data_IF_991604832912
#
_entry.id   IF_991604832912
#
_cell.length_a   1.000
_cell.length_b   1.000
_cell.length_c   1.000
_cell.angle_alpha   90.00
_cell.angle_beta   90.00
_cell.angle_gamma   90.00
#
_symmetry.space_group_name_H-M   'P 1'
#
loop_
_entity.id
_entity.type
_entity.pdbx_description
1 polymer ?
#
# COMPACT_ATOMS: atom_id res chain seq x y z
N UNK A 1 52.71 -0.04 -29.77
CA UNK A 1 53.54 -1.17 -30.80
C UNK A 1 51.88 -2.21 -31.24
N UNK A 2 51.15 -1.90 -32.60
CA UNK A 2 50.65 -2.66 -33.29
C UNK A 2 49.77 -3.89 -33.02
N UNK A 3 48.88 -3.69 -33.47
CA UNK A 3 47.96 -3.48 -34.90
C UNK A 3 47.00 -4.52 -34.34
N UNK A 4 45.39 -4.31 -34.51
CA UNK A 4 45.13 -4.44 -35.93
C UNK A 4 44.66 -5.94 -36.42
N UNK A 5 43.43 -6.21 -36.69
CA UNK A 5 42.63 -6.70 -37.80
C UNK A 5 41.20 -7.41 -37.65
N UNK A 6 40.08 -7.22 -37.55
CA UNK A 6 39.08 -7.03 -39.11
C UNK A 6 38.86 -7.91 -39.52
N UNK A 7 37.70 -8.35 -40.20
CA UNK A 7 36.79 -8.58 -40.63
C UNK A 7 35.60 -9.57 -40.65
N UNK A 8 34.27 -9.13 -40.52
CA UNK A 8 33.27 -8.90 -42.02
C UNK A 8 32.69 -10.05 -42.63
N UNK A 9 31.60 -9.86 -42.82
CA UNK A 9 30.95 -10.38 -44.04
C UNK A 9 29.95 -12.08 -43.65
N UNK A 10 28.95 -12.00 -44.39
CA UNK A 10 27.86 -11.79 -44.94
C UNK A 10 25.98 -12.21 -44.95
N UNK A 11 24.99 -11.84 -44.61
CA UNK A 11 23.89 -12.15 -45.19
C UNK A 11 23.87 -12.91 -46.34
N UNK A 12 22.38 -13.63 -46.17
CA UNK A 12 21.34 -14.10 -47.04
C UNK A 12 20.29 -14.32 -46.77
N UNK A 13 19.50 -13.22 -47.64
CA UNK A 13 18.42 -13.28 -47.48
C UNK A 13 17.35 -14.29 -48.41
N UNK A 14 16.40 -15.12 -48.67
CA UNK A 14 15.53 -15.07 -49.39
C UNK A 14 13.99 -15.27 -49.18
N UNK A 15 13.59 -14.55 -50.03
CA UNK A 15 11.88 -14.03 -50.09
C UNK A 15 11.75 -15.58 -51.18
N UNK A 16 9.63 -15.92 -50.82
CA UNK A 16 9.34 -16.36 -51.06
C UNK A 16 7.44 -15.86 -51.40
N UNK A 17 7.43 -14.80 -52.22
CA UNK A 17 6.11 -14.50 -53.16
C UNK A 17 5.18 -15.89 -53.28
N UNK A 18 4.45 -16.30 -53.49
CA UNK A 18 2.90 -16.38 -54.43
C UNK A 18 1.45 -16.88 -53.65
N UNK A 19 0.89 -15.82 -53.42
CA UNK A 19 -0.39 -14.81 -54.74
C UNK A 19 -1.53 -15.92 -55.14
N UNK A 20 -2.98 -15.06 -54.73
CA UNK A 20 -3.53 -15.15 -55.70
C UNK A 20 -4.83 -15.86 -55.58
N UNK A 21 -6.47 -15.83 -55.51
CA UNK A 21 -7.76 -16.12 -56.04
C UNK A 21 -9.11 -15.73 -55.11
N UNK A 22 -9.45 -14.75 -55.90
CA UNK A 22 -10.74 -14.33 -55.69
C UNK A 22 -11.92 -15.28 -56.14
N UNK A 23 -12.80 -14.75 -55.51
CA UNK A 23 -14.54 -14.47 -56.81
C UNK A 23 -15.79 -14.28 -55.37
N UNK A 24 -16.08 -13.40 -55.80
CA UNK A 24 -16.92 -12.41 -54.95
C UNK A 24 -18.37 -13.13 -55.57
N UNK A 25 -19.47 -13.18 -54.58
CA UNK A 25 -20.95 -12.91 -55.15
C UNK A 25 -21.95 -13.13 -53.97
N UNK A 26 -22.47 -11.95 -53.67
CA UNK A 26 -23.96 -11.68 -53.21
C UNK A 26 -24.48 -12.23 -52.14
N UNK A 27 -25.38 -11.12 -51.23
CA UNK A 27 -26.74 -10.93 -50.75
C UNK A 27 -27.53 -12.47 -50.12
N UNK A 28 -27.39 -11.91 -49.08
CA UNK A 28 -28.94 -12.09 -48.90
C UNK A 28 -29.02 -11.47 -47.12
N UNK A 29 -29.87 -10.42 -46.83
CA UNK A 29 -30.24 -10.27 -45.25
C UNK A 29 -31.07 -11.28 -44.26
N UNK A 30 -30.77 -11.72 -43.28
CA UNK A 30 -31.95 -11.97 -42.14
C UNK A 30 -31.52 -11.49 -40.76
N UNK A 31 -32.18 -10.42 -40.50
CA UNK A 31 -32.21 -10.61 -38.95
C UNK A 31 -32.51 -11.36 -37.72
N UNK A 32 -31.58 -11.76 -36.60
CA UNK A 32 -32.04 -12.02 -35.83
C UNK A 32 -30.77 -11.90 -34.61
N UNK A 33 -31.51 -11.26 -33.77
CA UNK A 33 -31.25 -11.04 -32.14
C UNK A 33 -29.90 -12.02 -31.42
N UNK A 34 -28.71 -11.45 -31.58
CA UNK A 34 -27.88 -12.39 -30.57
C UNK A 34 -27.68 -11.58 -29.14
N UNK A 35 -28.14 -12.44 -28.38
CA UNK A 35 -27.47 -11.97 -27.17
C UNK A 35 -26.16 -11.87 -26.57
N UNK A 36 -25.95 -10.58 -26.35
CA UNK A 36 -24.37 -10.62 -25.78
C UNK A 36 -24.16 -11.40 -24.41
N UNK A 37 -23.51 -12.30 -24.45
CA UNK A 37 -22.94 -13.27 -23.28
C UNK A 37 -21.65 -12.44 -23.09
N UNK A 38 -21.65 -11.88 -22.09
CA UNK A 38 -19.96 -11.01 -21.50
C UNK A 38 -19.51 -12.28 -20.78
N UNK A 39 -18.12 -12.22 -22.27
CA UNK A 39 -17.15 -13.15 -21.17
C UNK A 39 -16.51 -12.42 -20.68
N UNK A 40 -16.61 -12.87 -19.36
CA UNK A 40 -15.37 -12.25 -18.30
C UNK A 40 -14.46 -12.64 -18.08
N UNK A 41 -13.16 -11.67 -18.85
CA UNK A 41 -11.67 -12.12 -19.19
C UNK A 41 -11.54 -12.35 -17.96
N UNK A 42 -10.47 -13.93 -17.72
CA UNK A 42 -10.03 -14.21 -16.69
C UNK A 42 -8.69 -13.47 -16.60
N UNK A 43 -8.49 -12.75 -15.71
CA UNK A 43 -6.74 -12.32 -15.39
C UNK A 43 -6.54 -13.20 -15.37
N UNK A 44 -5.34 -13.63 -15.98
CA UNK A 44 -3.94 -15.06 -15.43
C UNK A 44 -3.37 -14.16 -14.83
N UNK A 45 -3.41 -13.45 -13.30
CA UNK A 45 -2.52 -13.35 -12.22
C UNK A 45 -2.04 -14.25 -11.40
N UNK A 46 -1.12 -14.89 -11.75
CA UNK A 46 -0.72 -15.77 -10.45
C UNK A 46 0.90 -16.68 -11.03
N UNK A 47 1.91 -16.29 -10.42
CA UNK A 47 3.33 -16.91 -10.55
C UNK A 47 3.04 -18.92 -10.51
N UNK A 48 3.86 -19.25 -11.53
CA UNK A 48 3.28 -20.72 -11.34
C UNK A 48 3.35 -21.69 -9.72
N UNK A 49 2.10 -21.51 -9.72
CA UNK A 49 1.51 -23.07 -8.64
C UNK A 49 0.09 -23.24 -9.05
N UNK A 50 -0.19 -23.52 -9.74
CA UNK A 50 -1.32 -23.79 -10.51
C UNK A 50 -2.22 -25.10 -9.88
N UNK A 51 -2.34 -25.31 -8.36
CA UNK A 51 -3.27 -25.79 -7.73
C UNK A 51 -4.30 -25.31 -7.63
N UNK A 52 -5.73 -25.59 -8.33
CA UNK A 52 -6.90 -25.28 -6.97
C UNK A 52 -6.51 -25.44 -5.70
N UNK A 53 -6.76 -24.39 -5.06
CA UNK A 53 -7.22 -24.66 -4.05
C UNK A 53 -8.07 -25.44 -3.25
N UNK A 54 -7.89 -27.10 -2.57
CA UNK A 54 -9.13 -28.07 -2.14
C UNK A 54 -8.84 -27.98 -0.72
N UNK A 55 -9.91 -27.64 -0.03
CA UNK A 55 -10.00 -27.66 1.46
C UNK A 55 -10.85 -27.10 2.24
N UNK A 56 -11.34 -27.40 3.59
CA UNK A 56 -12.15 -25.90 4.03
C UNK A 56 -11.51 -24.67 4.33
N UNK A 57 -12.32 -23.76 3.81
CA UNK A 57 -12.01 -22.31 3.88
C UNK A 57 -10.78 -22.02 5.04
N UNK A 58 -9.89 -20.73 5.05
CA UNK A 58 -9.30 -20.50 6.18
C UNK A 58 -10.03 -19.28 6.57
N UNK A 59 -9.94 -18.83 7.94
CA UNK A 59 -10.67 -17.95 8.89
C UNK A 59 -9.60 -16.78 8.68
N UNK A 60 -9.71 -16.01 7.38
CA UNK A 60 -9.41 -15.15 7.70
C UNK A 60 -9.69 -13.25 8.21
N UNK A 61 -9.03 -12.54 9.32
CA UNK A 61 -9.52 -11.36 10.11
C UNK A 61 -8.83 -10.31 9.56
N UNK A 62 -9.61 -9.22 8.99
CA UNK A 62 -8.67 -7.89 9.37
C UNK A 62 -9.89 -7.05 10.53
N UNK A 63 -8.63 -6.30 10.61
CA UNK A 63 -9.03 -5.19 11.87
C UNK A 63 -8.49 -3.60 11.12
N UNK A 64 -8.82 -2.94 11.68
CA UNK A 64 -8.55 -1.67 11.28
C UNK A 64 -9.56 -0.15 11.52
N UNK A 65 -9.05 0.84 11.37
CA UNK A 65 -10.03 2.38 11.53
C UNK A 65 -11.12 2.19 10.50
N UNK A 66 -12.43 2.07 10.78
CA UNK A 66 -13.49 2.38 10.00
C UNK A 66 -14.28 3.48 10.03
N UNK A 67 -13.89 3.61 11.27
CA UNK A 67 -14.22 5.31 11.95
C UNK A 67 -13.29 6.10 12.35
N UNK A 68 -13.73 7.33 12.99
CA UNK A 68 -12.68 8.10 13.96
C UNK A 68 -12.09 9.00 12.58
N UNK A 69 -10.94 9.42 13.32
CA UNK A 69 -9.77 10.11 12.46
C UNK A 69 -8.90 9.86 11.26
N UNK A 70 -8.44 8.13 11.07
CA UNK A 70 -8.03 7.42 10.48
C UNK A 70 -9.17 6.69 9.51
N UNK A 71 -10.03 6.61 9.52
CA UNK A 71 -11.39 6.12 8.74
C UNK A 71 -11.09 5.90 6.97
N UNK A 72 -10.14 6.69 6.66
CA UNK A 72 -9.96 6.56 5.20
C UNK A 72 -9.18 5.82 5.15
N UNK A 73 -8.08 4.90 5.42
CA UNK A 73 -7.45 4.23 5.51
C UNK A 73 -8.14 3.12 6.04
N UNK A 74 -8.89 2.57 6.84
CA UNK A 74 -9.01 1.47 7.38
C UNK A 74 -10.24 1.05 6.54
N UNK A 75 -11.26 1.96 5.71
CA UNK A 75 -11.85 1.57 4.83
C UNK A 75 -11.38 1.21 3.26
N UNK A 76 -10.56 1.60 3.21
CA UNK A 76 -10.09 1.51 1.64
C UNK A 76 -9.55 -0.14 2.29
N UNK A 77 -8.70 -0.50 3.23
CA UNK A 77 -8.37 -1.98 3.16
C UNK A 77 -9.41 -2.33 3.39
N UNK A 78 -10.74 -2.58 4.77
CA UNK A 78 -11.87 -2.97 4.50
C UNK A 78 -12.43 -3.47 3.43
N UNK A 79 -12.39 -2.35 2.08
CA UNK A 79 -13.17 -2.83 0.87
C UNK A 79 -12.30 -3.53 -0.15
N UNK A 80 -10.72 -3.08 0.16
CA UNK A 80 -9.73 -4.30 -0.87
C UNK A 80 -9.80 -5.57 -0.16
N UNK A 81 -9.68 -6.02 0.75
CA UNK A 81 -9.38 -7.12 1.52
C UNK A 81 -11.06 -7.56 1.08
N UNK A 82 -12.18 -7.46 1.15
CA UNK A 82 -13.07 -8.29 0.72
C UNK A 82 -13.78 -8.08 -0.56
N UNK A 83 -13.04 -7.37 -1.60
CA UNK A 83 -12.65 -7.61 -3.21
C UNK A 83 -11.77 -8.71 -3.16
N UNK A 84 -10.26 -8.68 -2.69
CA UNK A 84 -9.50 -9.79 -2.91
C UNK A 84 -10.35 -11.25 -2.67
N UNK A 85 -10.86 -11.64 -1.64
CA UNK A 85 -11.42 -12.79 -0.83
C UNK A 85 -12.79 -13.24 -1.95
N UNK A 86 -13.49 -12.03 -2.50
CA UNK A 86 -14.35 -12.29 -3.31
C UNK A 86 -13.79 -12.86 -5.06
N UNK A 87 -13.06 -12.02 -5.19
CA UNK A 87 -12.28 -12.38 -6.61
C UNK A 87 -11.53 -13.85 -6.17
N UNK A 88 -10.96 -14.47 -5.35
CA UNK A 88 -10.38 -15.53 -5.32
C UNK A 88 -11.00 -16.47 -5.04
N UNK A 89 -12.03 -16.75 -4.00
CA UNK A 89 -13.11 -17.75 -3.63
C UNK A 89 -14.25 -17.89 -5.07
N UNK A 90 -14.46 -16.65 -6.00
CA UNK A 90 -15.15 -16.83 -7.37
C UNK A 90 -14.16 -17.60 -8.17
N UNK A 91 -12.76 -17.35 -8.26
CA UNK A 91 -11.58 -17.73 -9.55
C UNK A 91 -11.42 -19.20 -8.92
N UNK A 92 -11.66 -19.49 -7.68
CA UNK A 92 -11.22 -21.06 -7.22
C UNK A 92 -12.70 -22.00 -7.49
N UNK A 93 -13.68 -21.24 -7.49
CA UNK A 93 -15.11 -22.00 -8.02
C UNK A 93 -15.56 -22.69 -6.42
N UNK A 94 -15.19 -22.38 -5.35
CA UNK A 94 -15.49 -22.58 -3.97
C UNK A 94 -15.01 -21.60 -2.68
N UNK A 95 -15.45 -21.63 -1.58
CA UNK A 95 -14.64 -20.51 -1.23
C UNK A 95 -13.12 -20.97 -0.57
N UNK A 96 -12.31 -20.50 -0.85
CA UNK A 96 -10.98 -20.40 -0.18
C UNK A 96 -10.70 -19.89 1.50
N UNK A 97 -11.61 -18.95 1.23
CA UNK A 97 -11.33 -17.88 2.50
C UNK A 97 -12.97 -17.75 3.00
N UNK A 98 -13.12 -17.65 4.51
CA UNK A 98 -13.93 -16.78 5.10
C UNK A 98 -13.92 -15.45 5.49
N UNK A 99 -14.18 -14.33 5.33
CA UNK A 99 -13.73 -13.17 5.74
C UNK A 99 -14.21 -12.53 6.71
N UNK A 100 -13.94 -11.70 8.02
CA UNK A 100 -14.74 -11.02 8.75
C UNK A 100 -14.02 -9.56 9.27
N UNK A 101 -14.33 -8.43 9.43
CA UNK A 101 -13.53 -7.53 9.75
C UNK A 101 -13.98 -6.40 10.94
N UNK A 102 -13.20 -5.94 11.57
CA UNK A 102 -13.56 -5.40 12.92
C UNK A 102 -13.04 -3.82 13.05
N UNK A 103 -13.67 -3.21 13.31
CA UNK A 103 -13.20 -1.61 13.36
C UNK A 103 -12.62 -1.39 14.99
N UNK A 104 -11.47 -0.50 14.63
CA UNK A 104 -10.66 -0.62 16.20
C UNK A 104 -10.29 1.07 16.64
N UNK A 105 -11.10 1.80 15.48
CA UNK A 105 -11.18 3.20 15.53
C UNK A 105 -9.88 3.83 15.88
N UNK A 106 -8.80 3.10 15.36
CA UNK A 106 -7.21 3.68 15.26
C UNK A 106 -7.13 4.00 17.06
N UNK A 107 -7.43 2.81 17.98
CA UNK A 107 -7.10 2.63 19.13
C UNK A 107 -6.95 1.62 19.80
N UNK A 108 -5.64 1.75 20.49
CA UNK A 108 -4.53 -0.13 20.77
C UNK A 108 -5.93 -0.73 21.94
N UNK A 109 -6.84 -0.47 22.34
CA UNK A 109 -7.72 -1.18 23.35
C UNK A 109 -8.64 -1.30 22.33
N UNK A 110 -9.20 -1.26 21.61
CA UNK A 110 -10.39 -1.59 20.47
C UNK A 110 -9.91 -2.65 19.38
N UNK A 111 -8.51 -2.33 19.43
CA UNK A 111 -7.51 -3.19 18.56
C UNK A 111 -7.99 -4.65 19.16
N UNK A 112 -7.02 -4.78 20.50
CA UNK A 112 -7.30 -6.07 21.33
C UNK A 112 -8.47 -6.46 21.30
N UNK A 113 -9.25 -6.11 21.47
CA UNK A 113 -11.15 -5.92 21.68
C UNK A 113 -11.48 -6.67 20.23
N UNK A 114 -11.13 -6.17 19.35
CA UNK A 114 -11.59 -6.22 17.79
C UNK A 114 -10.80 -7.72 18.01
N UNK A 115 -9.26 -7.93 17.78
CA UNK A 115 -8.45 -9.83 17.82
C UNK A 115 -9.34 -10.70 18.72
N UNK A 116 -9.97 -10.24 19.81
CA UNK A 116 -10.25 -10.99 20.56
C UNK A 116 -11.59 -11.38 20.12
N UNK A 117 -12.67 -11.10 19.56
CA UNK A 117 -13.69 -10.69 18.95
C UNK A 117 -13.35 -11.96 17.71
N UNK A 118 -12.29 -11.23 17.21
CA UNK A 118 -11.96 -12.32 15.90
C UNK A 118 -11.70 -13.88 16.38
N UNK A 119 -10.87 -13.84 17.27
CA UNK A 119 -10.73 -15.42 17.79
C UNK A 119 -11.85 -16.23 18.25
N UNK A 120 -12.66 -15.21 19.08
CA UNK A 120 -13.74 -16.19 19.45
C UNK A 120 -14.69 -16.50 18.17
N UNK A 121 -14.75 -15.71 17.02
CA UNK A 121 -14.80 -16.71 15.67
C UNK A 121 -14.21 -17.73 15.11
N UNK A 122 -13.28 -18.04 15.77
CA UNK A 122 -12.02 -19.10 15.42
C UNK A 122 -11.17 -18.77 14.15
N UNK A 123 -10.49 -17.31 14.44
CA UNK A 123 -9.78 -16.45 13.28
C UNK A 123 -8.37 -17.35 13.19
N UNK A 124 -7.87 -17.61 12.17
CA UNK A 124 -6.52 -18.35 11.90
C UNK A 124 -5.35 -18.05 10.85
N UNK A 125 -6.17 -16.75 10.65
CA UNK A 125 -4.94 -15.68 9.69
C UNK A 125 -5.07 -14.30 10.21
N UNK A 126 -4.60 -13.03 10.46
CA UNK A 126 -4.74 -11.96 10.77
C UNK A 126 -4.40 -10.79 9.58
N UNK A 127 -5.02 -10.22 8.22
CA UNK A 127 -4.59 -9.20 7.50
C UNK A 127 -4.89 -7.95 8.53
N UNK A 128 -4.11 -7.11 9.09
CA UNK A 128 -3.93 -6.24 10.00
C UNK A 128 -3.15 -6.17 11.26
N UNK A 129 -3.62 -5.37 12.19
CA UNK A 129 -4.29 -4.15 11.96
C UNK A 129 -3.64 -3.34 11.03
N UNK A 130 -4.58 -1.96 10.67
CA UNK A 130 -3.85 -0.79 9.42
C UNK A 130 -3.23 0.32 10.26
N UNK A 131 -3.12 0.84 11.30
CA UNK A 131 -2.64 1.95 11.72
C UNK A 131 -1.16 1.22 12.84
N UNK A 132 -0.16 1.75 12.98
CA UNK A 132 0.82 1.52 13.89
C UNK A 132 0.68 1.29 15.03
N UNK A 133 0.52 1.96 16.21
CA UNK A 133 -0.16 1.94 17.67
C UNK A 133 -1.08 0.55 17.95
N UNK A 134 -2.26 0.43 17.04
CA UNK A 134 -3.51 -0.63 17.14
C UNK A 134 -2.48 -1.96 16.74
N UNK A 135 -1.84 -1.87 15.63
CA UNK A 135 -1.13 -2.75 15.47
C UNK A 135 0.35 -3.74 16.29
N UNK A 136 1.23 -2.43 17.26
CA UNK A 136 2.11 -3.18 18.13
C UNK A 136 1.44 -3.68 19.34
N UNK A 137 -0.08 -3.30 19.34
CA UNK A 137 -0.82 -3.59 20.90
C UNK A 137 -1.35 -5.51 19.99
N UNK A 138 -1.68 -5.54 19.12
CA UNK A 138 -2.27 -6.70 18.43
C UNK A 138 -1.00 -7.69 18.13
N UNK A 139 0.02 -7.03 17.45
CA UNK A 139 1.10 -7.93 17.45
C UNK A 139 2.12 -8.78 18.45
N UNK A 140 1.50 -8.29 19.74
CA UNK A 140 1.59 -8.78 21.11
C UNK A 140 1.19 -9.88 21.27
N UNK A 141 -0.48 -9.97 21.55
CA UNK A 141 -1.33 -10.67 21.25
C UNK A 141 -1.09 -11.51 20.49
N UNK A 142 -0.66 -11.45 19.07
CA UNK A 142 -0.91 -12.63 18.05
C UNK A 142 0.52 -13.52 18.60
N UNK A 143 1.55 -12.73 18.90
CA UNK A 143 2.58 -13.64 19.19
C UNK A 143 2.57 -14.60 20.46
N UNK A 144 1.78 -14.13 21.60
CA UNK A 144 1.30 -15.42 22.61
C UNK A 144 0.62 -16.12 22.01
N UNK A 145 -0.37 -16.23 21.04
CA UNK A 145 -1.32 -17.16 20.58
C UNK A 145 -0.67 -17.58 19.02
N UNK A 146 0.63 -17.42 18.81
CA UNK A 146 1.29 -18.47 17.77
C UNK A 146 0.28 -17.91 16.48
N UNK A 147 -0.03 -16.79 16.45
CA UNK A 147 -0.95 -16.57 15.35
C UNK A 147 -0.33 -16.08 13.79
N UNK A 148 -0.43 -16.03 13.11
CA UNK A 148 0.05 -14.91 11.95
C UNK A 148 -1.14 -14.17 11.37
N UNK A 149 -0.29 -13.19 11.79
CA UNK A 149 -0.38 -11.59 11.47
C UNK A 149 0.34 -10.96 10.05
N UNK A 150 -0.09 -10.09 9.67
CA UNK A 150 0.21 -9.20 8.37
C UNK A 150 -0.61 -8.14 8.04
N UNK A 151 0.20 -7.40 8.42
CA UNK A 151 -0.22 -5.74 8.13
C UNK A 151 -0.20 -5.15 7.09
N UNK A 152 -1.09 -4.42 6.57
CA UNK A 152 -0.66 -3.99 5.21
C UNK A 152 -0.23 -2.40 5.30
N UNK A 153 -0.15 -1.51 6.31
CA UNK A 153 0.60 -0.48 6.39
C UNK A 153 1.10 -0.07 7.38
N UNK A 154 0.67 -0.99 8.51
CA UNK A 154 2.04 0.00 10.02
C UNK A 154 3.14 -0.31 9.97
N UNK A 155 3.99 0.62 9.54
CA UNK A 155 5.14 0.69 8.93
C UNK A 155 6.08 0.90 9.89
N UNK A 156 6.20 1.02 11.69
CA UNK A 156 6.84 1.20 12.59
C UNK A 156 7.98 -0.27 12.75
N UNK A 157 8.91 -0.09 13.25
CA UNK A 157 10.24 -2.01 12.88
C UNK A 157 9.32 -2.35 14.47
N UNK A 158 8.70 -1.10 15.44
CA UNK A 158 8.38 -2.25 16.36
C UNK A 158 7.16 -3.06 16.50
N UNK A 159 6.62 -3.10 15.30
CA UNK A 159 5.20 -3.89 14.80
C UNK A 159 5.53 -5.72 14.58
N UNK A 160 6.90 -5.53 13.63
CA UNK A 160 7.28 -7.03 13.20
C UNK A 160 8.31 -6.88 14.49
N UNK A 161 8.99 -6.43 15.34
CA UNK A 161 9.72 -6.62 16.39
C UNK A 161 8.97 -7.78 17.23
N UNK A 162 8.03 -7.67 17.46
CA UNK A 162 6.79 -8.22 18.35
C UNK A 162 7.28 -9.56 18.68
N UNK A 163 7.01 -10.65 17.52
CA UNK A 163 7.15 -11.98 17.32
C UNK A 163 7.39 -12.13 15.71
N UNK A 164 7.92 -13.40 15.72
CA UNK A 164 8.56 -14.24 14.53
C UNK A 164 7.31 -14.60 13.37
N UNK A 165 6.16 -14.00 13.71
CA UNK A 165 4.92 -14.70 13.73
C UNK A 165 4.15 -13.18 12.94
N UNK A 166 4.50 -12.05 13.00
CA UNK A 166 4.39 -10.68 12.46
C UNK A 166 5.11 -10.14 11.17
N UNK A 167 4.52 -10.13 10.16
CA UNK A 167 5.15 -10.20 8.77
C UNK A 167 4.72 -8.34 8.62
N UNK A 168 4.67 -7.55 7.49
CA UNK A 168 4.14 -6.27 7.15
C UNK A 168 4.19 -6.63 5.43
N UNK A 169 3.53 -5.96 4.51
CA UNK A 169 3.83 -5.76 2.98
C UNK A 169 4.24 -4.09 2.91
N UNK A 170 3.97 -3.33 3.70
CA UNK A 170 4.76 -1.69 3.74
C UNK A 170 6.23 -1.60 3.96
N UNK A 171 6.49 -0.62 3.07
CA UNK A 171 8.32 -0.22 3.42
C UNK A 171 7.92 0.52 5.04
N UNK A 172 9.38 0.34 6.11
CA UNK A 172 9.00 0.57 7.08
C UNK A 172 9.40 1.92 6.95
N UNK A 173 9.15 2.44 8.18
CA UNK A 173 9.35 3.90 8.85
C UNK A 173 10.60 4.54 8.90
N UNK A 174 11.76 3.72 9.18
CA UNK A 174 12.94 4.09 8.51
C UNK A 174 13.02 4.06 6.93
N UNK A 175 12.51 3.77 6.17
CA UNK A 175 12.58 3.85 4.44
C UNK A 175 12.44 5.07 4.52
N UNK A 176 10.97 5.39 4.47
CA UNK A 176 10.37 6.74 4.49
C UNK A 176 11.40 7.61 5.43
N UNK A 177 11.65 7.67 6.37
CA UNK A 177 12.50 9.00 6.57
C UNK A 177 14.02 9.12 5.69
N UNK A 178 14.21 8.05 5.65
CA UNK A 178 15.71 8.33 4.79
C UNK A 178 15.56 8.62 3.25
N UNK A 179 14.33 7.62 2.60
CA UNK A 179 13.91 7.91 1.35
C UNK A 179 13.50 9.24 0.81
N UNK A 180 12.41 10.15 2.17
CA UNK A 180 12.14 11.32 1.64
C UNK A 180 13.58 12.56 1.95
N UNK A 181 14.53 12.56 2.83
CA UNK A 181 15.78 13.13 2.90
C UNK A 181 16.57 12.95 1.79
N UNK A 182 17.03 11.56 1.06
CA UNK A 182 17.36 11.43 -0.16
C UNK A 182 16.79 12.42 -1.71
N UNK A 183 15.41 12.11 -1.35
CA UNK A 183 14.39 12.76 -2.67
C UNK A 183 14.85 14.32 -2.37
N UNK A 184 14.61 14.76 -1.35
CA UNK A 184 14.44 16.29 -0.92
C UNK A 184 15.77 16.46 -1.63
N UNK A 185 16.72 16.15 -0.82
CA UNK A 185 17.84 16.14 -1.12
C UNK A 185 18.73 16.53 -2.80
N UNK A 186 18.35 15.08 -3.21
CA UNK A 186 18.58 14.79 -5.12
C UNK A 186 17.97 15.77 -5.71
N UNK A 187 16.76 15.82 -5.41
CA UNK A 187 15.75 16.71 -6.21
C UNK A 187 15.97 18.19 -6.03
N UNK A 188 16.47 18.94 -4.68
CA UNK A 188 16.62 20.21 -4.40
C UNK A 188 15.65 20.60 -4.58
N UNK A 189 14.40 20.01 -3.64
CA UNK A 189 13.28 20.48 -3.52
C UNK A 189 13.19 21.71 -2.52
N UNK A 190 13.98 21.54 -1.30
CA UNK A 190 13.92 22.87 -0.81
C UNK A 190 15.52 23.43 -0.20
N UNK A 191 15.88 24.27 0.28
CA UNK A 191 17.10 24.21 1.41
C UNK A 191 17.11 24.58 2.86
N UNK A 192 15.66 25.08 3.16
CA UNK A 192 15.53 25.04 4.49
C UNK A 192 14.16 24.44 4.97
N UNK A 193 14.51 23.05 5.60
CA UNK A 193 13.49 22.12 5.90
C UNK A 193 12.57 22.41 7.34
N UNK A 194 11.15 23.10 7.35
CA UNK A 194 10.70 23.12 8.06
C UNK A 194 10.11 21.57 8.50
N UNK A 195 9.83 20.78 9.92
CA UNK A 195 9.63 19.80 9.91
C UNK A 195 8.38 19.61 11.04
N UNK A 196 7.43 19.28 11.17
CA UNK A 196 5.97 19.32 11.50
C UNK A 196 5.74 17.86 11.82
N UNK A 197 5.19 17.27 13.07
CA UNK A 197 5.43 16.20 13.70
C UNK A 197 4.36 15.59 14.89
N UNK A 198 3.78 14.36 14.72
CA UNK A 198 3.03 14.09 15.74
C UNK A 198 4.45 12.89 17.11
N UNK A 199 4.31 13.92 18.06
CA UNK A 199 5.52 13.19 18.86
C UNK A 199 4.64 12.25 20.00
N UNK A 200 3.27 11.98 19.58
CA UNK A 200 2.79 11.19 20.76
C UNK A 200 2.21 9.81 19.88
N UNK A 201 2.43 9.88 18.47
CA UNK A 201 2.79 8.24 17.85
C UNK A 201 3.64 7.95 17.03
N UNK A 202 3.58 6.50 17.29
CA UNK A 202 4.99 5.74 16.94
C UNK A 202 5.32 5.85 15.14
N UNK A 203 4.37 5.80 14.74
CA UNK A 203 4.81 6.13 13.21
C UNK A 203 5.05 7.63 13.22
N UNK A 204 5.07 8.57 13.40
CA UNK A 204 5.27 9.80 13.14
C UNK A 204 6.62 10.80 13.43
N UNK A 205 6.58 9.84 14.85
CA UNK A 205 8.28 10.27 15.58
C UNK A 205 9.32 8.97 15.02
N UNK A 206 8.92 8.05 15.03
CA UNK A 206 9.72 7.47 14.18
C UNK A 206 10.21 7.72 12.91
N UNK A 207 9.53 8.03 11.88
CA UNK A 207 9.92 8.69 10.43
C UNK A 207 10.71 9.95 11.08
N UNK A 208 10.57 11.03 11.74
CA UNK A 208 11.25 12.00 11.89
C UNK A 208 12.13 11.56 12.58
N UNK A 209 12.21 10.67 13.28
CA UNK A 209 14.02 10.80 14.08
C UNK A 209 14.90 9.64 12.87
N UNK A 210 14.41 9.30 11.66
CA UNK A 210 15.39 8.88 10.74
C UNK A 210 15.38 9.99 9.94
N UNK A 211 14.26 11.07 9.44
CA UNK A 211 14.66 11.55 8.30
C UNK A 211 15.41 12.66 9.00
N UNK A 212 15.61 12.93 10.30
CA UNK A 212 16.47 13.94 10.62
C UNK A 212 17.93 13.56 10.91
N UNK A 213 18.18 12.20 10.67
CA UNK A 213 19.63 11.65 11.06
C UNK A 213 20.36 12.05 10.27
N UNK A 214 19.26 11.64 8.07
CA UNK A 214 19.79 11.43 7.12
C UNK A 214 20.06 12.51 6.42
N UNK A 215 19.07 13.75 6.59
CA UNK A 215 19.27 15.09 6.42
C UNK A 215 20.63 15.59 7.04
N UNK A 216 21.12 15.28 7.92
CA UNK A 216 22.46 15.78 8.53
C UNK A 216 23.30 15.08 7.50
N UNK A 217 23.32 13.56 7.00
CA UNK A 217 24.24 13.20 6.06
C UNK A 217 23.87 13.82 4.94
N UNK A 218 22.97 14.45 4.45
CA UNK A 218 22.39 15.07 2.90
C UNK A 218 22.83 16.28 2.93
N UNK A 219 23.23 16.83 4.00
CA UNK A 219 23.46 18.37 4.44
C UNK A 219 22.04 18.89 3.82
N UNK A 220 20.86 18.59 4.24
CA UNK A 220 19.85 19.69 4.36
C UNK A 220 19.73 20.46 5.87
N UNK A 221 19.40 21.76 5.80
CA UNK A 221 19.55 22.58 6.77
C UNK A 221 17.89 22.36 7.19
N UNK A 222 17.44 21.49 8.44
CA UNK A 222 16.56 21.55 9.37
C UNK A 222 16.72 22.79 10.21
N UNK A 223 15.60 24.25 9.75
CA UNK A 223 15.18 25.27 10.23
C UNK A 223 14.55 25.32 12.09
N UNK A 224 13.72 24.43 11.59
CA UNK A 224 13.06 24.01 12.88
C UNK A 224 12.22 22.86 12.82
N UNK A 225 11.89 22.41 13.93
CA UNK A 225 11.11 20.80 14.61
C UNK A 225 10.21 21.06 15.39
N UNK A 226 8.53 20.81 14.55
CA UNK A 226 7.22 21.45 15.61
C UNK A 226 6.33 20.02 15.72
N UNK A 227 6.67 19.94 17.33
CA UNK A 227 5.69 18.95 17.55
C UNK A 227 4.32 18.98 17.86
N UNK A 228 3.52 18.53 17.69
CA UNK A 228 2.20 18.37 18.28
C UNK A 228 2.00 17.05 19.02
N UNK A 229 0.91 16.83 19.38
CA UNK A 229 0.41 15.64 20.19
C UNK A 229 -1.12 14.82 19.86
N UNK A 230 -1.48 13.65 19.93
CA UNK A 230 -3.10 14.02 19.95
C UNK A 230 -3.85 14.79 20.88
N UNK A 231 -3.73 15.21 21.97
CA UNK A 231 -4.45 15.92 22.76
C UNK A 231 -4.87 17.65 22.07
N UNK A 232 -4.02 17.48 21.30
CA UNK A 232 -3.57 19.53 20.84
C UNK A 232 -3.70 19.53 19.05
N UNK A 233 -3.87 18.46 18.16
CA UNK A 233 -3.99 18.37 16.89
C UNK A 233 -4.87 18.95 16.08
N UNK A 234 -5.90 19.92 16.73
CA UNK A 234 -7.10 20.11 16.58
C UNK A 234 -7.00 21.39 15.47
N UNK A 235 -5.83 22.68 15.83
CA UNK A 235 -5.30 23.74 15.63
C UNK A 235 -3.69 23.59 15.27
N UNK A 236 -3.45 23.79 14.25
CA UNK A 236 -2.12 23.98 14.48
C UNK A 236 -1.15 24.55 13.41
N UNK A 237 -1.88 25.89 13.32
CA UNK A 237 -2.09 27.23 12.99
C UNK A 237 -0.45 27.82 13.65
N UNK A 238 0.04 26.99 14.62
CA UNK A 238 0.77 27.90 15.77
C UNK A 238 2.13 27.02 15.21
N UNK A 239 2.39 25.98 14.94
CA UNK A 239 3.50 25.02 14.27
C UNK A 239 3.36 25.71 13.05
N UNK A 240 2.74 26.09 12.09
CA UNK A 240 2.70 26.56 10.78
C UNK A 240 3.46 27.75 10.64
N UNK A 241 3.10 28.48 11.57
CA UNK A 241 3.47 29.65 11.72
C UNK A 241 5.51 30.03 12.01
N UNK A 242 5.44 29.23 13.38
CA UNK A 242 7.18 28.71 13.61
C UNK A 242 8.01 28.37 11.90
N UNK A 243 7.12 27.63 11.41
CA UNK A 243 8.10 26.91 9.74
C UNK A 243 7.92 28.37 8.94
N UNK A 244 7.35 29.06 9.08
CA UNK A 244 7.48 30.51 8.48
C UNK A 244 8.10 31.41 8.95
N UNK A 245 8.30 31.68 10.38
CA UNK A 245 9.19 32.47 11.29
C UNK A 245 10.25 32.23 10.77
N UNK A 246 10.73 30.45 10.70
CA UNK A 246 12.08 30.00 10.67
C UNK A 246 12.53 30.16 8.85
N UNK A 247 11.85 30.48 8.11
CA UNK A 247 12.00 30.76 6.67
C UNK A 247 12.26 29.61 6.24
N UNK A 248 11.29 28.46 6.76
CA UNK A 248 11.39 27.05 6.28
C UNK A 248 11.09 27.27 4.48
N UNK A 249 11.24 27.15 3.47
CA UNK A 249 11.11 26.72 2.28
C UNK A 249 10.36 25.56 1.66
N UNK A 250 10.81 24.15 2.45
CA UNK A 250 10.02 23.46 2.58
C UNK A 250 9.49 22.81 4.00
N UNK A 251 8.48 22.17 3.82
CA UNK A 251 7.60 21.73 5.04
C UNK A 251 7.52 19.91 5.03
N UNK A 252 8.42 19.16 5.47
CA UNK A 252 8.32 17.95 5.63
C UNK A 252 7.25 17.89 6.85
N UNK A 253 6.49 16.81 6.49
CA UNK A 253 5.56 16.14 7.46
C UNK A 253 5.18 14.37 7.77
N UNK A 254 5.71 13.92 8.34
CA UNK A 254 6.01 12.76 8.54
C UNK A 254 4.37 12.66 9.46
N UNK A 255 3.05 12.75 8.93
CA UNK A 255 1.86 12.45 9.63
C UNK A 255 0.50 11.73 8.74
N UNK A 256 -0.47 11.79 9.70
CA UNK A 256 -1.58 11.40 8.74
C UNK A 256 -2.65 12.53 8.08
N UNK A 257 -3.13 11.90 7.07
CA UNK A 257 -3.95 13.40 5.56
C UNK A 257 -4.70 13.78 6.40
N UNK A 258 -5.52 14.07 7.80
CA UNK A 258 -6.12 15.15 8.54
C UNK A 258 -5.68 15.92 8.91
N UNK A 259 -4.38 15.64 10.08
CA UNK A 259 -3.52 16.81 10.33
C UNK A 259 -2.56 17.33 9.41
N UNK A 260 -2.28 16.87 8.01
CA UNK A 260 -1.93 17.27 7.07
C UNK A 260 -3.06 18.27 6.20
N UNK A 261 -4.12 18.38 6.11
CA UNK A 261 -5.26 19.02 5.65
C UNK A 261 -5.28 20.23 6.65
N UNK A 262 -5.04 20.48 7.73
CA UNK A 262 -4.99 21.14 8.51
C UNK A 262 -3.99 22.60 8.06
N UNK A 263 -3.08 21.67 8.33
CA UNK A 263 -1.54 21.94 7.67
C UNK A 263 -1.69 22.92 6.87
N UNK A 264 -2.13 22.00 5.30
CA UNK A 264 -2.12 23.00 4.35
C UNK A 264 -3.16 24.05 4.13
N UNK A 265 -4.42 24.56 5.18
CA UNK A 265 -5.33 25.24 5.47
C UNK A 265 -4.84 26.69 6.10
N UNK A 266 -4.42 26.18 7.20
CA UNK A 266 -3.61 27.02 7.91
C UNK A 266 -2.65 27.76 7.20
N UNK A 267 -1.58 26.99 6.61
CA UNK A 267 -0.57 27.78 5.27
C UNK A 267 -0.87 28.61 4.35
N UNK A 268 -2.08 28.25 3.88
CA UNK A 268 -3.04 29.14 2.72
C UNK A 268 -3.59 30.29 3.23
N UNK A 269 -4.11 30.23 4.49
CA UNK A 269 -4.81 31.25 5.41
C UNK A 269 -3.47 32.65 5.60
N UNK A 270 -2.66 31.91 5.79
CA UNK A 270 -1.36 32.71 6.46
C UNK A 270 -0.36 33.30 5.51
N UNK A 271 -1.02 33.25 3.95
CA UNK A 271 -0.41 33.43 2.64
C UNK A 271 1.51 32.52 2.65
N UNK A 272 1.55 31.25 3.94
CA UNK A 272 2.47 30.58 3.68
C UNK A 272 2.39 29.86 2.56
N UNK A 273 3.66 30.01 1.38
CA UNK A 273 3.47 28.92 0.80
C UNK A 273 4.87 27.65 0.36
N UNK A 274 5.46 27.02 1.12
CA UNK A 274 6.44 26.40 1.26
C UNK A 274 6.50 25.14 0.30
N UNK A 275 7.49 24.70 0.02
CA UNK A 275 7.00 23.27 -0.81
C UNK A 275 6.75 22.24 0.13
N UNK A 276 5.28 21.22 0.28
CA UNK A 276 5.36 20.09 0.68
C UNK A 276 5.60 18.85 0.56
N UNK A 277 6.15 18.15 1.89
CA UNK A 277 6.80 16.81 1.30
C UNK A 277 6.00 15.72 2.43
N UNK A 278 5.50 14.76 1.95
CA UNK A 278 5.08 13.73 3.15
C UNK A 278 5.37 12.45 3.16
N UNK A 279 4.54 11.82 4.02
CA UNK A 279 5.11 9.85 3.78
C UNK A 279 3.69 9.16 3.43
N UNK A 280 3.66 7.93 3.20
CA UNK A 280 2.71 7.29 3.01
C UNK A 280 1.10 7.95 3.76
N UNK A 281 1.27 7.87 4.80
CA UNK A 281 -0.02 8.66 5.88
C UNK A 281 -0.48 10.20 5.12
N UNK A 282 -0.18 10.44 4.14
CA UNK A 282 -0.93 11.38 3.42
C UNK A 282 -1.75 11.08 2.01
N UNK A 283 -1.57 9.85 2.06
CA UNK A 283 -2.66 9.30 0.69
C UNK A 283 -3.84 8.92 1.46
N UNK A 284 -4.71 9.55 0.81
CA UNK A 284 -6.51 9.64 0.94
C UNK A 284 -6.41 11.41 1.24
N UNK A 285 -5.49 12.36 1.42
CA UNK A 285 -5.90 13.32 1.52
C UNK A 285 -6.77 14.39 0.72
N UNK A 286 -7.02 13.60 -0.82
CA UNK A 286 -7.75 14.33 -1.69
C UNK A 286 -9.72 13.73 -1.55
N UNK A 287 -9.61 12.52 -0.90
CA UNK A 287 -10.85 12.05 -0.73
C UNK A 287 -11.44 11.98 0.78
N UNK A 288 -10.61 13.78 1.75
CA UNK A 288 -11.72 14.12 2.96
C UNK A 288 -12.75 15.01 2.20
N UNK A 289 -13.65 14.45 2.90
CA UNK A 289 -15.08 15.29 2.61
C UNK A 289 -15.05 16.69 3.27
N UNK A 290 -15.30 17.71 2.24
CA UNK A 290 -15.01 19.06 2.54
C UNK A 290 -13.79 19.70 2.50
N UNK A 291 -13.09 19.56 2.20
CA UNK A 291 -11.44 19.34 1.96
C UNK A 291 -11.50 20.10 0.93
N UNK A 292 -10.80 21.56 0.91
CA UNK A 292 -10.63 21.77 -0.62
C UNK A 292 -8.91 21.75 -1.27
N UNK A 293 -9.15 20.40 -2.41
CA UNK A 293 -7.78 19.42 -2.62
C UNK A 293 -6.97 20.44 -3.41
N UNK A 294 -7.35 21.79 -3.58
CA UNK A 294 -6.44 22.14 -4.57
C UNK A 294 -5.67 23.42 -3.86
N UNK A 295 -5.57 23.01 -2.02
CA UNK A 295 -4.82 23.15 -1.51
C UNK A 295 -3.49 22.27 -1.69
N UNK A 296 -3.90 21.06 -2.04
CA UNK A 296 -3.11 19.81 -1.95
C UNK A 296 -2.25 19.84 -3.32
N UNK A 297 -2.63 20.96 -4.47
CA UNK A 297 -1.98 20.72 -5.71
C UNK A 297 -0.65 21.30 -5.22
N UNK A 298 0.72 20.25 -5.70
CA UNK A 298 2.20 20.67 -5.50
C UNK A 298 2.71 19.57 -4.58
N UNK A 299 1.35 19.14 -3.67
CA UNK A 299 2.47 18.13 -2.24
C UNK A 299 2.44 17.39 -2.87
N UNK A 300 4.08 16.94 -2.53
CA UNK A 300 4.36 15.53 -2.30
C UNK A 300 4.29 14.39 -1.26
N UNK A 301 4.25 12.70 -2.21
CA UNK A 301 4.64 11.93 -1.00
C UNK A 301 4.78 10.77 -1.60
N UNK A 302 5.79 9.91 -0.71
CA UNK A 302 6.06 8.51 -0.84
C UNK A 302 4.89 7.65 -0.75
N UNK A 303 4.87 6.23 -1.74
CA UNK A 303 3.62 5.64 -1.91
C UNK A 303 4.46 4.59 -2.93
N UNK A 304 3.98 3.54 -2.61
CA UNK A 304 4.31 2.19 -3.48
C UNK A 304 3.18 2.04 -4.42
N UNK A 305 2.20 3.18 -4.27
CA UNK A 305 1.19 2.13 -4.99
C UNK A 305 0.44 3.43 -6.09
N UNK A 306 0.06 4.19 -7.36
CA UNK A 306 -0.20 4.85 -8.30
C UNK A 306 -1.88 4.87 -8.80
N UNK A 307 -2.84 4.93 -8.99
CA UNK A 307 -3.92 4.59 -9.27
C UNK A 307 -4.00 4.94 -11.05
N UNK A 308 -3.48 5.57 -11.17
CA UNK A 308 -3.01 6.19 -12.31
C UNK A 308 -2.30 5.54 -13.38
N UNK A 309 -1.02 4.25 -12.68
CA UNK A 309 -0.28 3.51 -14.01
C UNK A 309 -0.88 2.49 -14.61
N UNK A 310 -0.39 2.55 -15.21
CA UNK A 310 -0.98 1.97 -17.08
C UNK A 310 -0.46 0.63 -17.06
N UNK A 311 -0.04 0.07 -16.08
CA UNK A 311 -0.25 -1.86 -16.26
C UNK A 311 -1.29 -2.03 -16.00
N UNK A 312 -1.13 -3.68 -16.57
CA UNK A 312 -2.58 -4.34 -17.00
C UNK A 312 -3.54 -4.49 -15.22
N UNK A 313 -2.27 -4.93 -14.04
CA UNK A 313 -2.74 -5.61 -13.04
C UNK A 313 -3.34 -4.03 -12.07
N UNK A 314 -2.78 -3.00 -12.13
CA UNK A 314 -3.46 -1.87 -11.59
C UNK A 314 -4.32 -1.46 -12.41
N UNK A 315 -4.88 -1.11 -14.01
CA UNK A 315 -6.27 -1.04 -14.14
C UNK A 315 -7.39 -2.07 -13.67
N UNK A 316 -7.13 -3.09 -13.59
CA UNK A 316 -7.69 -4.19 -13.26
C UNK A 316 -8.63 -3.91 -11.73
N UNK A 317 -7.41 -3.64 -11.40
CA UNK A 317 -7.83 -3.50 -9.91
C UNK A 317 -8.53 -2.45 -9.63
N UNK A 318 -8.31 -1.18 -10.06
CA UNK A 318 -8.85 0.06 -9.93
C UNK A 318 -9.92 0.35 -10.68
N UNK A 319 -10.64 -0.86 -11.70
CA UNK A 319 -11.66 -0.74 -12.26
C UNK A 319 -12.46 -1.65 -11.50
N UNK A 320 -12.10 -2.96 -11.17
CA UNK A 320 -12.91 -3.87 -10.12
C UNK A 320 -13.40 -2.98 -8.82
N UNK A 321 -12.16 -2.48 -8.04
CA UNK A 321 -12.41 -1.36 -6.75
C UNK A 321 -13.51 -0.09 -6.89
N UNK A 322 -13.61 0.66 -8.44
CA UNK A 322 -14.61 1.24 -8.71
C UNK A 322 -16.12 0.66 -8.98
N UNK A 323 -16.31 -0.14 -9.54
CA UNK A 323 -17.22 -0.93 -9.96
C UNK A 323 -17.75 -1.40 -8.69
N UNK A 324 -16.96 -2.19 -7.91
CA UNK A 324 -17.61 -2.50 -5.92
C UNK A 324 -18.33 -1.37 -5.18
N UNK A 325 -17.74 -0.07 -5.09
CA UNK A 325 -17.31 0.98 -4.07
C UNK A 325 -17.48 2.41 -3.87
N UNK A 326 -17.42 2.81 -5.72
CA UNK A 326 -17.36 3.82 -6.29
C UNK A 326 -16.67 5.07 -6.16
N UNK A 327 -15.28 4.75 -5.44
CA UNK A 327 -14.38 5.40 -5.22
C UNK A 327 -12.98 4.65 -5.83
N UNK A 328 -11.70 5.61 -6.34
CA UNK A 328 -11.00 5.00 -6.53
C UNK A 328 -9.53 4.72 -5.20
N UNK A 329 -9.05 3.95 -5.60
CA UNK A 329 -8.26 2.97 -4.68
C UNK A 329 -7.08 3.72 -4.12
N UNK A 330 -6.96 4.08 -3.06
CA UNK A 330 -5.15 4.46 -2.43
C UNK A 330 -4.82 2.92 -2.18
N UNK A 331 -3.09 3.38 -1.66
CA UNK A 331 -2.12 2.77 -1.48
C UNK A 331 -2.68 1.70 -0.32
N UNK A 332 -3.39 2.17 0.83
CA UNK A 332 -3.68 1.06 1.84
C UNK A 332 -4.68 0.06 0.94
N UNK A 333 -5.53 0.83 0.12
CA UNK A 333 -6.41 -0.61 -0.55
C UNK A 333 -5.77 -1.65 -1.19
N UNK A 334 -4.24 -0.94 -2.07
CA UNK A 334 -3.82 -1.30 -3.14
C UNK A 334 -2.76 -2.74 -2.33
N UNK A 335 -2.20 -2.23 -0.82
CA UNK A 335 -1.05 -3.22 -0.20
C UNK A 335 -2.46 -4.00 0.64
N UNK A 336 -3.26 -3.49 0.93
CA UNK A 336 -4.38 -4.72 1.84
C UNK A 336 -4.93 -6.43 0.44
N UNK A 337 -5.14 -5.37 -0.66
CA UNK A 337 -5.31 -6.31 -1.93
C UNK A 337 -4.60 -7.25 -1.75
N UNK A 338 -2.95 -6.81 -1.76
CA UNK A 338 -1.87 -7.68 -2.06
C UNK A 338 -1.84 -8.68 -0.95
N UNK A 339 -1.86 -7.94 0.35
CA UNK A 339 -1.98 -9.36 1.85
C UNK A 339 -2.77 -10.32 2.03
N UNK A 340 -4.45 -10.25 1.05
CA UNK A 340 -4.93 -11.46 1.16
C UNK A 340 -4.34 -12.27 -0.70
N UNK A 341 -3.50 -11.40 -1.60
CA UNK A 341 -3.27 -12.79 -2.50
C UNK A 341 -1.95 -13.12 -2.07
N UNK A 342 -1.09 -12.45 -1.57
CA UNK A 342 0.27 -13.02 -1.06
C UNK A 342 -0.18 -14.30 -0.05
N UNK A 343 -1.40 -14.43 1.27
CA UNK A 343 -1.48 -15.35 1.92
C UNK A 343 -2.36 -16.38 1.03
N UNK A 344 -2.97 -16.24 -0.20
CA UNK A 344 -3.35 -17.13 -0.88
C UNK A 344 -2.38 -17.55 -1.60
N UNK A 345 -1.08 -17.07 -1.77
CA UNK A 345 -0.53 -17.74 -2.92
C UNK A 345 0.49 -18.88 -1.89
N UNK A 346 0.47 -18.52 -0.60
CA UNK A 346 1.42 -19.12 0.46
C UNK A 346 0.49 -20.07 0.74
N UNK A 347 -0.91 -20.24 0.86
CA UNK A 347 -1.74 -21.01 1.40
C UNK A 347 -2.17 -22.27 0.64
N UNK A 348 -2.05 -21.87 -1.02
CA UNK A 348 -1.64 -23.35 -2.13
C UNK A 348 -0.70 -23.97 -2.11
N UNK A 349 0.37 -22.64 -1.68
CA UNK A 349 2.09 -23.60 -2.02
C UNK A 349 2.26 -24.38 -0.85
N UNK A 350 2.11 -23.69 0.35
CA UNK A 350 1.98 -24.73 1.69
C UNK A 350 1.12 -25.98 1.43
N UNK A 351 -0.25 -26.23 0.82
CA UNK A 351 -1.04 -26.73 1.30
C UNK A 351 -1.85 -26.37 2.40
N UNK A 352 -1.96 -25.42 2.98
CA UNK A 352 -2.46 -24.72 4.27
C UNK A 352 -4.20 -24.72 4.26
N UNK A 353 -5.10 -25.38 4.73
CA UNK A 353 -6.21 -24.96 4.80
C UNK A 353 -6.95 -25.19 6.41
N UNK A 354 -7.96 -24.68 5.96
CA UNK A 354 -8.72 -24.36 7.19
C UNK A 354 -9.12 -25.56 8.68
N UNK A 355 -9.11 -26.57 8.16
CA UNK A 355 -8.70 -27.89 8.83
C UNK A 355 -7.89 -27.92 9.57
N UNK A 356 -6.44 -27.14 9.68
CA UNK A 356 -5.44 -27.24 10.36
C UNK A 356 -5.56 -25.96 11.81
N UNK A 357 -5.21 -26.26 12.70
CA UNK A 357 -4.92 -25.15 14.24
C UNK A 357 -4.46 -23.86 13.49
N UNK A 358 -5.05 -22.96 14.15
CA UNK A 358 -4.49 -21.36 14.11
C UNK A 358 -2.58 -20.92 13.98
N UNK A 359 -2.36 -22.33 14.78
CA UNK A 359 -0.99 -22.49 15.05
C UNK A 359 0.00 -23.05 14.04
N UNK A 360 -0.63 -24.17 13.78
CA UNK A 360 0.02 -24.85 12.31
C UNK A 360 -0.24 -24.27 10.93
N UNK A 361 -1.35 -23.42 10.95
CA UNK A 361 -1.12 -22.19 9.63
C UNK A 361 0.08 -21.38 9.58
N UNK A 362 0.14 -21.09 11.39
CA UNK A 362 0.48 -19.98 11.65
C UNK A 362 2.47 -20.10 11.00
N UNK A 363 2.81 -21.37 11.49
CA UNK A 363 4.03 -21.92 10.96
C UNK A 363 4.37 -22.01 9.77
N UNK A 364 3.31 -22.94 9.51
CA UNK A 364 3.39 -22.92 7.53
C UNK A 364 3.57 -21.93 6.60
N UNK A 365 2.13 -20.70 7.21
CA UNK A 365 2.65 -19.48 6.59
C UNK A 365 4.08 -18.78 6.72
N UNK A 366 4.88 -18.98 7.88
CA UNK A 366 6.20 -18.42 8.14
C UNK A 366 7.00 -18.64 7.32
N UNK A 367 6.79 -20.26 7.11
CA UNK A 367 7.94 -21.08 6.12
C UNK A 367 7.83 -20.45 4.88
N UNK A 368 6.57 -20.25 4.08
CA UNK A 368 6.27 -19.72 2.88
C UNK A 368 6.62 -18.17 2.98
N UNK A 369 6.25 -17.45 3.30
CA UNK A 369 6.67 -16.09 3.02
C UNK A 369 8.35 -15.96 3.16
N UNK A 370 9.24 -16.77 4.17
CA UNK A 370 10.34 -16.81 4.31
C UNK A 370 11.07 -17.30 2.81
N UNK A 371 10.37 -18.10 2.11
CA UNK A 371 11.04 -18.64 0.84
C UNK A 371 10.08 -17.93 -0.21
N UNK A 372 9.29 -17.53 -0.22
CA UNK A 372 8.51 -17.12 -1.75
C UNK A 372 8.82 -15.71 -2.23
N UNK A 373 8.52 -15.88 -3.74
CA UNK A 373 8.50 -14.12 -3.98
C UNK A 373 7.11 -13.79 -4.93
N UNK A 374 6.97 -12.56 -4.47
CA UNK A 374 5.28 -12.42 -4.79
C UNK A 374 5.33 -10.54 -5.58
N UNK A 375 4.74 -11.01 -6.80
CA UNK A 375 4.26 -9.56 -7.19
C UNK A 375 3.02 -8.95 -7.39
N UNK A 376 3.15 -8.38 -7.07
CA UNK A 376 1.59 -7.84 -6.29
C UNK A 376 1.50 -6.40 -7.02
N UNK A 377 0.45 -5.35 -6.92
CA UNK A 377 -0.33 -4.09 -7.43
C UNK A 377 1.06 -3.20 -6.81
N UNK A 378 1.73 -3.61 -5.46
CA UNK A 378 2.85 -2.46 -5.14
C UNK A 378 3.83 -2.84 -4.92
N UNK A 379 4.58 -3.34 -5.40
CA UNK A 379 5.80 -4.29 -6.11
C UNK A 379 6.00 -5.41 -6.62
N UNK A 380 6.81 -5.63 -7.55
CA UNK A 380 6.93 -7.04 -7.98
C UNK A 380 8.49 -7.57 -7.22
N UNK A 381 8.25 -8.91 -7.40
CA UNK A 381 9.36 -9.73 -6.50
C UNK A 381 9.74 -9.33 -5.38
N UNK A 382 8.18 -9.18 -5.03
CA UNK A 382 8.78 -8.88 -3.07
C UNK A 382 8.89 -9.95 -2.32
N UNK A 383 10.03 -10.22 -1.63
CA UNK A 383 10.60 -11.22 -0.75
C UNK A 383 10.24 -10.38 1.22
N UNK A 384 10.36 -11.77 2.16
CA UNK A 384 10.45 -11.13 2.96
C UNK A 384 11.71 -11.95 4.28
N UNK A 385 11.99 -11.50 4.85
CA UNK A 385 13.17 -12.06 5.62
C UNK A 385 12.70 -12.39 7.22
N UNK A 386 13.30 -12.74 7.81
CA UNK A 386 13.03 -13.69 8.54
C UNK A 386 12.61 -12.81 9.77
N UNK A 387 12.25 -11.49 9.76
CA UNK A 387 12.16 -10.47 10.53
C UNK A 387 10.84 -10.03 10.15
N UNK A 388 10.00 -10.83 9.06
CA UNK A 388 9.12 -9.89 8.83
C UNK A 388 8.64 -8.97 7.80
N UNK A 389 9.69 -8.57 7.64
CA UNK A 389 10.36 -7.27 6.89
C UNK A 389 10.21 -7.10 5.25
N UNK A 390 9.28 -6.98 4.35
CA UNK A 390 9.15 -6.81 2.78
C UNK A 390 10.49 -6.07 2.22
N UNK A 391 10.88 -6.73 1.48
CA UNK A 391 12.10 -5.79 0.06
C UNK A 391 10.95 -5.14 -0.89
N UNK A 392 10.52 -3.54 -0.56
CA UNK A 392 9.35 -3.01 -0.99
C UNK A 392 10.47 -1.95 -0.39
N UNK A 393 10.32 -0.60 -1.84
CA UNK A 393 11.00 0.83 -2.00
C UNK A 393 9.73 1.79 -2.01
N UNK A 394 9.86 2.47 -1.41
CA UNK A 394 8.48 3.60 -1.70
C UNK A 394 9.09 4.00 -3.35
N UNK A 395 8.53 5.06 -3.64
CA UNK A 395 8.33 6.04 -4.75
C UNK A 395 7.30 7.26 -4.35
N UNK A 396 8.05 7.90 -5.46
CA UNK A 396 7.67 9.95 -5.05
C UNK A 396 6.56 9.83 -5.96
N UNK A 397 5.69 10.29 -5.71
CA UNK A 397 4.56 11.18 -6.66
C UNK A 397 3.92 12.60 -6.12
N UNK A 398 3.60 13.48 -6.69
CA UNK A 398 3.24 14.84 -6.61
C UNK A 398 1.61 14.72 -6.84
N UNK A 399 0.62 15.57 -6.19
CA UNK A 399 -0.49 16.09 -6.56
C UNK A 399 -0.43 16.74 -7.43
N UNK A 400 -1.48 16.50 -8.62
CA UNK A 400 -1.23 17.55 -9.90
C UNK A 400 -2.57 17.63 -10.67
N UNK A 401 -3.43 18.64 -10.82
CA UNK A 401 -4.44 18.61 -11.55
C UNK A 401 -5.77 17.97 -10.75
N UNK A 402 -5.32 17.62 -9.49
CA UNK A 402 -6.57 17.13 -8.39
C UNK A 402 -6.07 15.66 -8.10
N UNK A 403 -4.82 14.66 -8.77
CA UNK A 403 -4.83 13.02 -8.72
C UNK A 403 -3.27 13.40 -8.98
N UNK A 404 -2.95 12.12 -8.53
CA UNK A 404 -1.68 11.80 -7.88
C UNK A 404 -1.16 11.08 -9.23
N UNK A 405 0.22 11.95 -9.57
CA UNK A 405 1.15 11.65 -10.70
C UNK A 405 2.64 11.27 -10.01
N UNK A 406 3.09 9.71 -10.96
CA UNK A 406 4.18 9.66 -10.93
C UNK A 406 5.56 10.98 -11.22
N UNK A 407 6.15 10.92 -10.65
CA UNK A 407 7.55 11.91 -10.24
C UNK A 407 8.94 11.82 -11.49
#
# INVERSE_FOLDING_TARGET
MKKLVSSVLAASMVLSLAACGSSASTDTASSSEAASTSTAATTEAAGEGSGAYTGTPIKIGGIGPVTGGAAIYGQAVKNAEELAVKEINAANGSDVFEWKFEDDEHDAEKSVNAYNTLKDWGLQVLAGPVTTTPSIAVAAETANDNLFMMTPSASAPAVIESGDNVFQICFTDPNQGVASADYIAENKLGTKVGIIYDSSDAYSSGIYEKFKAEAVAKNLEIVTAEAFTADNKSDLSTQVAKCQQAGADLVFLPIYYQEASQILIAANKSGYEPTFFGCDGMDGILTIEGFDTSLAEGLMLLTPFAADAQDEKTQAFVSAYKEAYGDTPNQFAADAYDVVYAIYQAAVAGGINGDMDASDVCDALKAQFTSMTFDGLTGDGMTWDASGAVSKAPKAVVIKDGAYAAM
#
